data_IF_469808932197
#
_entry.id   IF_469808932197
#
_cell.length_a   1.000
_cell.length_b   1.000
_cell.length_c   1.000
_cell.angle_alpha   90.00
_cell.angle_beta   90.00
_cell.angle_gamma   90.00
#
_symmetry.space_group_name_H-M   'P 1'
#
loop_
_entity.id
_entity.type
_entity.pdbx_description
1 polymer ?
#
# COMPACT_ATOMS: atom_id res chain seq x y z
N UNK A 1 -5.90 -6.36 -14.78
CA UNK A 1 -6.06 -5.29 -15.03
C UNK A 1 -5.56 -5.44 -16.48
N UNK A 2 -5.62 -3.89 -17.45
CA UNK A 2 -5.86 -3.85 -18.84
C UNK A 2 -4.44 -3.14 -18.98
N UNK A 3 -3.43 -3.52 -19.68
CA UNK A 3 -2.17 -2.53 -19.67
C UNK A 3 -1.92 -1.30 -19.53
N UNK A 4 -2.77 -0.51 -20.17
CA UNK A 4 -3.01 0.96 -19.83
C UNK A 4 -3.24 1.43 -19.09
N UNK A 5 -4.16 0.79 -18.01
CA UNK A 5 -4.85 1.34 -16.91
C UNK A 5 -3.40 0.70 -15.89
N UNK A 6 -2.35 0.10 -15.97
CA UNK A 6 -1.07 -0.30 -15.32
C UNK A 6 -0.61 1.43 -15.33
N UNK A 7 0.13 1.01 -16.48
CA UNK A 7 0.83 2.35 -17.51
C UNK A 7 0.34 4.11 -16.16
N UNK A 8 -0.81 4.29 -16.73
CA UNK A 8 -1.53 5.28 -16.26
C UNK A 8 -1.13 5.33 -14.38
N UNK A 9 -0.63 4.32 -13.90
CA UNK A 9 -1.04 3.85 -12.58
C UNK A 9 0.10 4.21 -12.20
N UNK A 10 1.61 3.30 -12.99
CA UNK A 10 2.56 3.92 -13.07
C UNK A 10 3.23 5.33 -12.56
N UNK A 11 2.70 6.13 -14.06
CA UNK A 11 2.99 7.66 -14.80
C UNK A 11 2.61 8.26 -13.32
N UNK A 12 1.49 8.01 -12.27
CA UNK A 12 0.76 9.12 -11.66
C UNK A 12 1.83 8.88 -10.39
N UNK A 13 2.53 7.95 -10.13
CA UNK A 13 3.53 7.30 -9.17
C UNK A 13 4.48 8.90 -8.90
N UNK A 14 4.49 9.91 -7.95
CA UNK A 14 5.88 10.10 -7.90
C UNK A 14 6.89 9.73 -7.59
N UNK A 15 8.03 10.09 -8.26
CA UNK A 15 9.29 9.47 -8.02
C UNK A 15 9.48 10.50 -7.03
N UNK A 16 9.09 11.15 -6.46
CA UNK A 16 9.86 11.74 -4.96
C UNK A 16 9.54 11.29 -3.81
N UNK A 17 10.92 10.04 -3.60
CA UNK A 17 11.20 9.08 -3.16
C UNK A 17 11.46 9.99 -1.50
N UNK A 18 11.49 11.14 -1.61
CA UNK A 18 11.99 11.41 0.14
C UNK A 18 11.43 11.73 0.95
N UNK A 19 11.85 10.86 2.03
CA UNK A 19 10.77 10.53 3.36
C UNK A 19 9.82 9.64 3.43
N UNK A 20 10.32 8.78 2.61
CA UNK A 20 9.74 6.77 2.84
C UNK A 20 10.33 6.88 4.16
N UNK A 21 9.35 6.70 5.00
CA UNK A 21 9.26 5.93 6.65
C UNK A 21 9.74 4.62 6.34
N UNK A 22 11.21 3.78 6.80
CA UNK A 22 10.96 2.59 6.28
C UNK A 22 11.31 2.03 8.22
N UNK A 23 11.15 1.21 8.28
CA UNK A 23 11.52 0.09 9.99
C UNK A 23 12.53 -0.15 10.04
N UNK A 24 13.17 -0.04 10.62
CA UNK A 24 14.69 -0.72 11.20
C UNK A 24 14.48 -2.44 11.83
N UNK A 25 13.86 -2.51 11.44
CA UNK A 25 13.67 -4.24 12.23
C UNK A 25 13.62 -5.07 11.03
N UNK A 26 14.66 -6.13 11.39
CA UNK A 26 14.94 -7.41 10.54
C UNK A 26 13.74 -8.17 10.02
N UNK A 27 12.58 -8.28 10.75
CA UNK A 27 11.33 -9.02 9.99
C UNK A 27 10.76 -8.77 9.38
N UNK A 28 10.79 -7.63 7.85
CA UNK A 28 9.81 -7.31 6.78
C UNK A 28 11.22 -7.01 5.61
N UNK A 29 12.89 -6.89 5.93
CA UNK A 29 14.01 -6.73 4.90
C UNK A 29 13.36 -6.70 3.14
N UNK A 30 12.78 -7.83 3.15
CA UNK A 30 12.38 -7.78 1.44
C UNK A 30 11.38 -6.69 1.04
N UNK A 31 10.55 -6.21 2.00
CA UNK A 31 10.15 -4.86 1.26
C UNK A 31 10.05 -3.78 1.59
N UNK A 32 11.74 -3.56 2.07
CA UNK A 32 12.37 -2.65 2.52
C UNK A 32 12.63 -1.55 1.05
N UNK A 33 11.86 -1.94 -0.30
CA UNK A 33 12.33 -1.48 -1.35
C UNK A 33 10.98 -1.67 -2.44
N UNK A 34 10.26 -1.28 -1.68
CA UNK A 34 8.62 -1.42 -2.39
C UNK A 34 8.75 -0.15 -3.51
N UNK A 35 8.26 -0.25 -4.21
CA UNK A 35 8.24 0.33 -5.63
C UNK A 35 6.45 0.74 -6.01
N UNK A 36 6.27 0.93 -6.92
CA UNK A 36 4.69 1.76 -7.49
C UNK A 36 4.10 -0.04 -8.06
N UNK A 37 5.09 -0.52 -8.73
CA UNK A 37 4.80 -1.78 -9.67
C UNK A 37 4.65 -3.06 -8.51
N UNK A 38 5.14 -2.96 -7.31
CA UNK A 38 5.30 -3.86 -6.43
C UNK A 38 3.69 -3.40 -5.70
N UNK A 39 3.48 -2.28 -5.52
CA UNK A 39 1.76 -1.91 -5.15
C UNK A 39 0.50 -2.56 -5.67
N UNK A 40 1.12 -2.21 -7.34
CA UNK A 40 -0.02 -2.20 -8.20
C UNK A 40 -0.19 -3.94 -7.95
N UNK A 41 0.62 -4.52 -7.83
CA UNK A 41 0.45 -6.29 -7.84
C UNK A 41 -0.20 -6.39 -6.38
N UNK A 42 0.10 -6.07 -5.75
CA UNK A 42 -0.54 -6.20 -4.29
C UNK A 42 -1.92 -5.48 -4.12
N UNK A 43 -2.62 -4.77 -4.58
CA UNK A 43 -3.77 -4.20 -5.60
C UNK A 43 -4.47 -5.45 -6.23
N UNK A 44 -3.67 -6.09 -7.42
CA UNK A 44 -3.51 -6.83 -8.12
C UNK A 44 -4.17 -8.04 -7.55
N UNK A 45 -3.60 -8.62 -6.84
CA UNK A 45 -3.62 -9.81 -5.72
C UNK A 45 -4.34 -9.64 -4.46
N UNK A 46 -5.08 -8.68 -4.05
CA UNK A 46 -5.95 -8.32 -3.04
C UNK A 46 -6.78 -9.57 -3.16
N UNK A 47 -7.07 -10.04 -1.58
CA UNK A 47 -7.71 -11.00 -1.03
C UNK A 47 -9.35 -10.48 -1.36
N UNK A 48 -10.15 -12.09 -1.45
CA UNK A 48 -11.45 -11.26 -1.90
C UNK A 48 -12.18 -10.61 -1.09
N UNK A 49 -11.85 -10.01 0.28
CA UNK A 49 -12.39 -9.02 1.07
C UNK A 49 -12.52 -8.11 0.81
N UNK A 50 -11.06 -7.46 0.06
CA UNK A 50 -10.18 -6.40 0.21
C UNK A 50 -10.53 -6.24 -1.64
N UNK A 51 -10.57 -7.27 -2.65
CA UNK A 51 -11.07 -6.46 -4.11
C UNK A 51 -11.14 -5.68 -4.17
N UNK A 52 -12.74 -5.14 -4.12
CA UNK A 52 -13.76 -4.41 -4.94
C UNK A 52 -13.08 -3.05 -4.15
N UNK A 53 -12.35 -2.93 -2.82
CA UNK A 53 -11.46 -1.43 -2.43
C UNK A 53 -10.20 -1.61 -3.23
N UNK A 54 -9.80 -2.53 -3.66
CA UNK A 54 -7.86 -2.77 -4.37
C UNK A 54 -9.01 -2.34 -6.34
N UNK A 55 -9.62 -2.73 -6.12
CA UNK A 55 -9.81 -2.08 -7.76
C UNK A 55 -10.76 -0.60 -8.00
N UNK A 56 -11.43 -0.15 -7.04
CA UNK A 56 -11.31 1.04 -7.07
C UNK A 56 -10.49 2.01 -6.84
N UNK A 57 -9.22 2.05 -5.95
CA UNK A 57 -8.01 2.54 -5.39
C UNK A 57 -7.28 2.54 -6.74
N UNK A 58 -7.15 1.52 -7.59
CA UNK A 58 -6.18 1.42 -8.56
C UNK A 58 -6.62 2.62 -9.92
N UNK A 59 -7.90 2.55 -9.72
CA UNK A 59 -8.65 3.78 -10.92
C UNK A 59 -8.65 4.71 -9.91
N UNK A 60 -8.54 4.92 -8.83
CA UNK A 60 -7.74 6.27 -8.20
C UNK A 60 -6.66 6.57 -8.79
N UNK A 61 -5.26 5.38 -8.51
CA UNK A 61 -3.76 5.83 -8.85
C UNK A 61 -3.74 6.21 -10.49
N UNK A 62 -4.60 5.85 -11.30
CA UNK A 62 -4.69 5.82 -12.75
C UNK A 62 -5.41 7.35 -12.74
N UNK A 63 -5.74 8.33 -12.00
CA UNK A 63 -6.61 9.63 -12.30
C UNK A 63 -5.80 10.35 -11.26
N UNK A 64 -5.25 10.26 -10.68
CA UNK A 64 -4.47 11.00 -9.23
C UNK A 64 -3.46 10.47 -9.13
N UNK A 65 -2.63 11.90 -8.53
CA UNK A 65 -1.32 12.04 -8.23
C UNK A 65 -0.94 11.16 -6.66
N UNK A 66 -0.23 10.32 -6.90
CA UNK A 66 -0.09 9.13 -5.92
C UNK A 66 1.11 8.65 -5.36
N UNK A 67 2.04 8.68 -4.16
CA UNK A 67 3.27 8.06 -3.03
C UNK A 67 3.25 7.08 -2.60
N UNK A 68 4.09 6.65 -2.24
CA UNK A 68 3.90 5.72 -1.47
C UNK A 68 4.44 6.21 0.00
N UNK A 69 4.06 6.71 0.80
CA UNK A 69 4.09 7.44 2.04
C UNK A 69 4.86 6.45 2.97
N UNK A 70 4.89 5.20 3.26
CA UNK A 70 5.24 4.23 4.39
C UNK A 70 5.51 2.96 3.40
N UNK A 71 6.44 2.44 3.83
CA UNK A 71 6.69 0.49 3.25
C UNK A 71 5.79 -0.06 4.09
N UNK A 72 6.04 -1.47 4.20
CA UNK A 72 5.57 -2.90 5.38
C UNK A 72 6.25 -2.11 6.87
N UNK A 73 5.36 -1.52 7.49
CA UNK A 73 5.83 -1.61 8.84
C UNK A 73 4.40 -2.19 9.78
N UNK A 74 4.60 -2.45 11.04
CA UNK A 74 3.97 -2.74 11.96
C UNK A 74 3.43 -1.92 12.84
N UNK A 75 2.74 -1.69 13.76
CA UNK A 75 2.17 -0.49 14.48
C UNK A 75 2.23 0.90 13.32
N UNK A 76 0.71 1.14 13.66
CA UNK A 76 0.72 3.10 14.29
C UNK A 76 0.20 2.94 15.72
N UNK A 77 0.98 3.77 16.17
CA UNK A 77 0.11 4.16 17.56
C UNK A 77 -1.36 4.09 16.89
N UNK A 78 -1.60 2.52 18.03
CA UNK A 78 -3.11 3.02 18.21
C UNK A 78 -3.69 4.35 18.88
N UNK A 79 -4.57 5.03 18.79
CA UNK A 79 -5.42 5.82 19.50
C UNK A 79 -5.23 4.94 21.51
N UNK A 80 -5.48 5.94 22.63
CA UNK A 80 -5.29 4.85 23.22
C UNK A 80 -6.58 4.14 23.34
N UNK A 81 -7.56 4.08 22.66
CA UNK A 81 -8.49 2.94 22.72
C UNK A 81 -7.59 1.48 21.52
N UNK A 82 -7.30 1.73 20.63
CA UNK A 82 -7.48 0.73 19.40
C UNK A 82 -5.88 -0.47 19.86
N UNK A 83 -5.30 -0.05 20.26
CA UNK A 83 -3.95 -0.37 20.70
C UNK A 83 -3.16 -0.81 19.13
N UNK A 84 -1.78 -1.80 19.41
CA UNK A 84 -1.14 -1.34 18.12
C UNK A 84 -1.30 -2.44 16.75
N UNK A 85 -1.57 -2.21 16.03
CA UNK A 85 -2.51 -2.78 15.02
C UNK A 85 -1.97 -4.00 14.29
N UNK A 86 -2.09 -5.04 14.71
CA UNK A 86 -1.83 -6.35 14.44
C UNK A 86 -1.02 -6.82 13.14
N UNK A 87 -1.56 -6.23 12.09
CA UNK A 87 -1.33 -6.74 10.87
C UNK A 87 0.09 -5.99 10.44
N UNK A 88 0.60 -6.26 9.39
CA UNK A 88 1.53 -5.00 8.61
C UNK A 88 0.39 -4.49 7.29
N UNK A 89 1.13 -2.76 7.13
CA UNK A 89 0.55 -1.91 6.52
C UNK A 89 1.64 -1.40 5.90
N UNK A 90 0.79 -1.24 4.47
CA UNK A 90 1.48 -0.43 3.54
C UNK A 90 0.58 1.40 3.55
N UNK A 91 1.26 2.25 3.82
CA UNK A 91 0.51 3.93 3.25
C UNK A 91 1.19 4.77 2.46
N UNK A 92 -0.11 4.85 1.54
CA UNK A 92 -0.18 5.65 0.42
C UNK A 92 -0.90 6.82 0.19
N UNK A 93 -0.55 8.10 -0.09
CA UNK A 93 -0.72 9.09 -0.21
C UNK A 93 -1.36 9.12 -1.71
N UNK A 94 -2.73 9.85 -1.68
CA UNK A 94 -3.53 9.97 -3.30
C UNK A 94 -3.78 11.00 -3.18
N UNK A 95 -3.50 11.96 -3.99
CA UNK A 95 -4.39 13.16 -3.75
C UNK A 95 -4.20 14.36 -2.22
N UNK A 96 -3.49 13.60 -1.83
CA UNK A 96 -3.38 14.24 -0.35
C UNK A 96 -3.93 13.70 0.70
N UNK A 97 -4.94 12.72 0.02
CA UNK A 97 -5.52 11.59 1.43
C UNK A 97 -4.95 10.33 1.37
N UNK A 98 -4.79 9.70 2.74
CA UNK A 98 -3.86 8.33 3.30
C UNK A 98 -4.51 7.60 3.45
N UNK A 99 -4.23 6.23 2.39
CA UNK A 99 -4.81 4.76 2.48
C UNK A 99 -4.23 4.05 3.03
N UNK A 100 -4.38 3.01 3.98
CA UNK A 100 -3.64 2.12 4.62
C UNK A 100 -3.81 0.92 3.92
N UNK A 101 -3.31 0.41 3.28
CA UNK A 101 -3.33 -0.95 2.96
C UNK A 101 -2.68 -2.02 4.18
N UNK A 102 -3.83 -2.70 5.00
CA UNK A 102 -3.42 -4.00 5.83
C UNK A 102 -3.03 -5.20 4.65
N UNK A 103 -1.82 -5.74 5.50
CA UNK A 103 -0.97 -6.83 4.79
C UNK A 103 -0.94 -8.29 5.50
N UNK A 104 -1.10 -9.12 4.89
CA UNK A 104 -1.36 -10.54 5.79
C UNK A 104 -0.15 -11.09 4.88
N UNK A 105 0.90 -11.86 5.49
CA UNK A 105 1.47 -12.80 4.75
C UNK A 105 1.37 -14.12 5.05
N UNK A 106 0.98 -14.61 3.99
CA UNK A 106 0.42 -16.78 3.95
C UNK A 106 -0.04 -16.80 2.34
N UNK A 107 0.66 -17.40 1.36
CA UNK A 107 2.15 -17.93 1.36
C UNK A 107 3.15 -16.54 1.48
N UNK A 108 2.46 -15.30 0.82
CA UNK A 108 3.08 -14.22 0.59
C UNK A 108 2.03 -13.19 1.06
N UNK A 109 3.22 -11.91 0.72
CA UNK A 109 2.87 -10.71 1.40
C UNK A 109 1.52 -10.82 0.55
N UNK A 110 0.22 -10.18 0.89
CA UNK A 110 -1.15 -9.92 0.13
C UNK A 110 -1.76 -8.48 0.59
N UNK A 111 -2.96 -7.78 -0.09
CA UNK A 111 -3.65 -7.42 0.87
C UNK A 111 -5.00 -7.91 1.35
N UNK A 112 -5.31 -7.96 2.47
CA UNK A 112 -6.74 -8.16 2.83
C UNK A 112 -7.89 -6.90 3.66
N UNK A 113 -7.31 -5.80 3.78
CA UNK A 113 -8.22 -4.72 3.92
C UNK A 113 -7.60 -3.16 3.68
N UNK A 114 -8.34 -2.44 3.04
CA UNK A 114 -7.89 -1.22 2.73
C UNK A 114 -8.80 -0.13 3.29
N UNK A 115 -7.86 1.02 4.19
CA UNK A 115 -8.67 2.13 5.07
C UNK A 115 -8.23 3.40 4.21
N UNK A 116 -9.17 4.47 4.69
CA UNK A 116 -8.40 5.84 3.75
C UNK A 116 -8.97 6.97 4.69
#
# INVERSE_FOLDING_TARGET
MNGQLREKVIRNCSDKWSRQYQPDGLGVRVWQKLGPEHVIKLLEDAAAPARTDANALLRQLASTPWRIGATVHSGGKGDAERGADPNAHITLSVGGRGYHLRCREQPGLHVIAITA
#
